data_IF_199462960107
#
_entry.id   IF_199462960107
#
_cell.length_a   1.000
_cell.length_b   1.000
_cell.length_c   1.000
_cell.angle_alpha   90.00
_cell.angle_beta   90.00
_cell.angle_gamma   90.00
#
_symmetry.space_group_name_H-M   'P 1'
#
loop_
_entity.id
_entity.type
_entity.pdbx_description
1 polymer ?
#
# COMPACT_ATOMS: atom_id res chain seq x y z
N UNK A 1 3.57 -22.96 6.31
CA UNK A 1 3.54 -23.51 5.36
C UNK A 1 5.08 -22.79 4.57
N UNK A 2 5.78 -21.46 4.80
CA UNK A 2 6.99 -21.12 4.00
C UNK A 2 7.73 -20.93 4.65
N UNK A 3 8.13 -21.10 6.09
CA UNK A 3 8.82 -21.11 6.85
C UNK A 3 9.50 -22.53 7.45
N UNK A 4 8.96 -23.57 7.57
CA UNK A 4 8.86 -25.07 7.81
C UNK A 4 9.02 -25.67 6.09
N UNK A 5 10.18 -25.50 5.34
CA UNK A 5 9.97 -25.78 3.47
C UNK A 5 9.00 -26.62 3.21
N UNK A 6 8.27 -26.83 3.99
CA UNK A 6 7.01 -27.73 3.02
C UNK A 6 6.56 -26.70 1.71
N UNK A 7 7.20 -26.99 0.86
CA UNK A 7 6.55 -26.45 -1.05
C UNK A 7 5.42 -27.70 -1.18
N UNK A 8 4.71 -28.28 -0.50
CA UNK A 8 3.89 -29.56 -0.79
C UNK A 8 2.95 -28.61 -1.48
N UNK A 9 2.49 -28.21 -2.51
CA UNK A 9 0.73 -28.01 -2.69
C UNK A 9 0.25 -29.24 -2.75
N UNK A 10 0.03 -30.67 -2.56
CA UNK A 10 -0.10 -31.68 -2.75
C UNK A 10 -1.78 -31.87 -2.00
N UNK A 11 -1.91 -31.63 -0.84
CA UNK A 11 -3.46 -30.92 -0.47
C UNK A 11 -4.21 -29.89 -1.47
N UNK A 12 -5.55 -29.73 -0.83
CA UNK A 12 -6.63 -28.92 -1.44
C UNK A 12 -6.25 -27.76 -0.22
N UNK A 13 -6.34 -27.82 0.59
CA UNK A 13 -6.01 -26.45 1.61
C UNK A 13 -5.23 -25.57 1.10
N UNK A 14 -3.37 -26.34 0.91
CA UNK A 14 -2.43 -25.71 0.69
C UNK A 14 -3.19 -24.74 -0.87
N UNK A 15 -3.73 -25.31 -1.83
CA UNK A 15 -3.85 -25.25 -3.44
C UNK A 15 -4.69 -23.85 -2.74
N UNK A 16 -5.99 -24.08 -2.26
CA UNK A 16 -7.15 -22.92 -2.16
C UNK A 16 -6.08 -21.54 -1.05
N UNK A 17 -5.45 -22.33 -0.01
CA UNK A 17 -4.61 -20.97 0.68
C UNK A 17 -3.83 -20.16 -0.51
N UNK A 18 -3.05 -21.11 -1.19
CA UNK A 18 -2.44 -20.17 -2.31
C UNK A 18 -2.88 -19.37 -3.59
N UNK A 19 -3.88 -19.87 -3.91
CA UNK A 19 -4.82 -19.06 -4.76
C UNK A 19 -5.24 -17.95 -4.00
N UNK A 20 -6.26 -18.14 -3.11
CA UNK A 20 -6.32 -16.78 -2.17
C UNK A 20 -5.68 -15.81 -2.16
N UNK A 21 -3.59 -16.06 -1.89
CA UNK A 21 -2.66 -15.33 -1.64
C UNK A 21 -2.16 -14.85 -3.10
N UNK A 22 -2.53 -15.48 -4.02
CA UNK A 22 -2.10 -14.63 -5.57
C UNK A 22 -3.29 -13.65 -5.67
N UNK A 23 -4.64 -14.39 -5.08
CA UNK A 23 -5.70 -13.24 -5.80
C UNK A 23 -5.51 -11.58 -5.27
N UNK A 24 -5.24 -11.68 -3.76
CA UNK A 24 -5.07 -10.71 -3.18
C UNK A 24 -3.91 -10.12 -3.53
N UNK A 25 -2.80 -10.70 -4.18
CA UNK A 25 -1.39 -10.03 -5.15
C UNK A 25 -2.03 -9.56 -6.45
N UNK A 26 -2.56 -10.19 -7.25
CA UNK A 26 -3.14 -9.33 -8.17
C UNK A 26 -4.11 -8.54 -7.94
N UNK A 27 -4.77 -8.13 -6.76
CA UNK A 27 -5.66 -7.58 -6.27
C UNK A 27 -5.26 -5.88 -5.97
N UNK A 28 -4.06 -5.89 -5.07
CA UNK A 28 -2.93 -4.83 -4.87
C UNK A 28 -1.65 -5.07 -5.76
N UNK A 29 -1.63 -5.59 -6.83
CA UNK A 29 -0.56 -5.43 -7.97
C UNK A 29 -0.40 -4.14 -8.27
N UNK A 30 -1.35 -3.14 -8.18
CA UNK A 30 -0.78 -1.17 -8.73
C UNK A 30 0.63 -1.12 -7.78
N UNK A 31 0.83 -1.28 -6.35
CA UNK A 31 1.85 -1.01 -5.76
C UNK A 31 3.37 -1.56 -6.61
N UNK A 32 3.18 -2.39 -7.65
CA UNK A 32 4.61 -3.23 -8.05
C UNK A 32 4.62 -2.14 -9.72
N UNK A 33 4.01 -1.42 -9.77
CA UNK A 33 3.80 -0.95 -11.16
C UNK A 33 5.01 -0.01 -11.48
N UNK A 34 5.91 0.45 -12.60
CA UNK A 34 6.42 2.14 -12.62
C UNK A 34 5.94 3.13 -11.87
N UNK A 35 6.47 3.90 -11.40
CA UNK A 35 5.76 5.11 -10.19
C UNK A 35 4.87 5.91 -10.91
N UNK A 36 5.24 6.58 -12.11
CA UNK A 36 4.02 7.20 -12.88
C UNK A 36 2.16 6.53 -12.99
N UNK A 37 2.81 5.01 -12.92
CA UNK A 37 1.42 4.19 -13.45
C UNK A 37 0.70 4.18 -11.96
N UNK A 38 1.44 3.79 -10.86
CA UNK A 38 1.17 3.37 -9.57
C UNK A 38 0.65 4.59 -8.82
N UNK A 39 1.18 5.87 -9.03
CA UNK A 39 0.35 7.23 -8.87
C UNK A 39 -0.83 7.28 -9.07
N UNK A 40 -0.81 7.42 -10.54
CA UNK A 40 -2.34 7.46 -10.71
C UNK A 40 -3.78 6.56 -10.20
N UNK A 41 -2.84 5.45 -9.97
CA UNK A 41 -4.04 4.22 -9.39
C UNK A 41 -4.27 4.87 -7.99
N UNK A 42 -2.91 5.25 -7.28
CA UNK A 42 -3.14 5.84 -5.95
C UNK A 42 -3.86 6.91 -6.05
N UNK A 43 -4.02 8.51 -6.50
CA UNK A 43 -4.59 9.45 -6.89
C UNK A 43 -6.16 8.76 -7.01
N UNK A 44 -6.63 7.95 -7.71
CA UNK A 44 -8.06 7.48 -7.79
C UNK A 44 -8.23 7.11 -6.58
N UNK A 45 -7.76 5.88 -5.90
CA UNK A 45 -8.28 5.03 -4.99
C UNK A 45 -8.05 6.24 -3.64
N UNK A 46 -7.47 7.34 -3.55
CA UNK A 46 -7.68 8.13 -2.86
C UNK A 46 -8.95 9.42 -2.74
N UNK A 47 -8.83 9.67 -4.33
CA UNK A 47 -10.29 10.17 -4.62
C UNK A 47 -11.26 9.63 -4.30
N UNK A 48 -11.90 8.17 -4.54
CA UNK A 48 -12.74 7.27 -3.88
C UNK A 48 -12.76 7.41 -2.71
N UNK A 49 -11.90 7.09 -1.36
CA UNK A 49 -11.78 7.17 -0.63
C UNK A 49 -12.28 8.59 0.39
N UNK A 50 -11.56 10.08 -0.36
CA UNK A 50 -11.90 10.93 0.17
C UNK A 50 -13.41 11.46 0.09
N UNK A 51 -14.45 10.74 -1.57
CA UNK A 51 -15.76 11.00 -1.70
C UNK A 51 -16.63 10.06 -0.65
N UNK A 52 -15.77 8.71 -0.04
CA UNK A 52 -16.58 7.77 0.62
C UNK A 52 -16.19 9.00 2.57
N UNK A 53 -15.57 9.13 2.58
CA UNK A 53 -15.25 10.09 3.49
C UNK A 53 -16.08 11.28 4.01
N UNK A 54 -16.22 11.90 2.51
CA UNK A 54 -17.26 13.05 2.53
C UNK A 54 -18.38 13.23 3.02
N UNK A 55 -19.12 11.45 2.51
CA UNK A 55 -20.46 11.14 2.78
C UNK A 55 -21.02 10.92 4.25
N UNK A 56 -19.81 10.35 4.67
CA UNK A 56 -19.95 9.52 6.62
C UNK A 56 -19.71 10.96 7.40
N UNK A 57 -18.78 12.30 6.95
CA UNK A 57 -19.48 13.00 7.62
C UNK A 57 -20.41 14.28 6.77
N UNK A 58 -20.73 14.76 6.06
CA UNK A 58 -21.94 15.44 5.53
C UNK A 58 -23.16 14.76 5.70
N UNK A 59 -23.49 13.47 5.02
CA UNK A 59 -24.87 13.13 5.37
C UNK A 59 -25.01 12.07 6.63
N UNK A 60 -23.75 11.43 7.57
CA UNK A 60 -24.13 10.58 8.38
C UNK A 60 -23.34 11.20 9.74
N UNK A 61 -22.60 12.33 9.68
CA UNK A 61 -22.52 13.09 11.20
C UNK A 61 -21.12 12.12 11.41
N UNK A 62 -20.98 10.81 11.00
CA UNK A 62 -19.63 10.17 11.04
C UNK A 62 -18.35 10.79 10.98
N UNK A 63 -17.22 10.97 12.05
CA UNK A 63 -15.70 11.19 11.56
C UNK A 63 -15.20 9.90 11.06
N UNK A 64 -15.14 10.33 9.96
CA UNK A 64 -14.19 9.86 8.52
C UNK A 64 -12.64 9.14 9.36
N UNK A 65 -12.49 8.05 8.59
CA UNK A 65 -11.03 7.56 9.05
C UNK A 65 -9.85 8.63 8.55
N UNK A 66 -8.57 8.68 9.24
CA UNK A 66 -7.91 9.37 8.26
C UNK A 66 -7.44 8.84 7.20
N UNK A 67 -7.73 8.07 6.61
CA UNK A 67 -7.49 7.77 4.50
C UNK A 67 -8.89 8.01 4.41
N UNK A 68 -9.34 8.68 4.53
CA UNK A 68 -10.78 8.80 3.92
C UNK A 68 -11.12 10.08 4.34
N UNK A 69 -10.20 11.32 5.16
CA UNK A 69 -10.77 12.28 5.53
C UNK A 69 -9.71 13.60 4.26
N UNK A 70 -10.60 14.05 3.66
CA UNK A 70 -9.53 15.06 2.98
C UNK A 70 -8.75 16.03 3.23
N UNK A 71 -9.34 16.42 4.67
CA UNK A 71 -8.45 17.34 5.67
C UNK A 71 -7.13 16.90 5.77
N UNK A 72 -7.29 15.81 5.96
CA UNK A 72 -5.89 15.04 5.78
C UNK A 72 -4.93 14.55 4.73
N UNK A 73 -5.05 15.79 3.64
CA UNK A 73 -4.88 15.38 2.32
C UNK A 73 -2.71 15.08 2.45
N UNK A 74 -2.12 15.94 3.56
CA UNK A 74 -0.97 16.03 3.21
C UNK A 74 -0.40 14.87 4.19
N UNK A 75 -1.29 13.73 5.08
CA UNK A 75 -0.75 12.66 5.65
C UNK A 75 -0.55 11.48 4.83
N UNK A 76 -0.83 11.54 2.95
CA UNK A 76 -1.62 10.65 2.66
C UNK A 76 0.19 9.83 2.00
N UNK A 77 1.29 10.55 1.90
CA UNK A 77 3.05 9.54 1.99
C UNK A 77 2.68 8.96 3.05
N UNK A 78 2.62 9.54 4.00
CA UNK A 78 2.68 8.62 5.96
C UNK A 78 1.77 7.12 5.38
N UNK A 79 0.49 7.44 5.32
CA UNK A 79 -0.75 6.09 4.97
C UNK A 79 0.15 5.60 3.97
N UNK A 80 0.02 5.83 2.93
CA UNK A 80 0.82 4.77 1.93
C UNK A 80 2.25 4.26 2.50
N UNK A 81 2.90 4.80 2.83
CA UNK A 81 4.28 4.14 3.42
C UNK A 81 3.85 3.17 4.53
N UNK A 82 2.50 2.94 5.45
CA UNK A 82 2.02 2.35 6.51
C UNK A 82 1.64 1.16 5.91
N UNK A 83 0.87 1.38 4.93
CA UNK A 83 0.08 0.22 3.97
C UNK A 83 1.15 -0.53 3.40
N UNK A 84 1.57 0.05 2.41
CA UNK A 84 3.28 -0.61 2.10
C UNK A 84 3.78 -1.62 3.22
N UNK A 85 4.41 -0.98 3.87
CA UNK A 85 4.91 -1.65 4.92
C UNK A 85 4.01 -2.77 5.85
N UNK A 86 2.83 -2.53 6.26
CA UNK A 86 2.21 -3.60 7.16
C UNK A 86 1.24 -4.53 5.74
N UNK A 87 1.16 -4.22 4.83
CA UNK A 87 0.55 -5.38 4.04
C UNK A 87 1.14 -5.55 2.70
N UNK A 88 2.04 -4.85 1.96
CA UNK A 88 2.41 -5.04 0.58
C UNK A 88 4.16 -5.98 1.03
N UNK A 89 4.72 -5.02 1.46
CA UNK A 89 5.99 -5.80 2.10
C UNK A 89 6.29 -7.02 2.65
N UNK A 90 4.92 -7.62 3.50
CA UNK A 90 4.99 -9.05 3.85
C UNK A 90 4.51 -10.16 2.91
N UNK A 91 3.53 -9.50 2.28
CA UNK A 91 2.79 -10.47 1.12
C UNK A 91 4.11 -10.70 0.18
N UNK A 92 4.86 -9.47 -0.56
CA UNK A 92 5.75 -9.66 -1.50
C UNK A 92 7.06 -10.60 -1.20
N UNK A 93 7.40 -10.46 0.25
CA UNK A 93 8.32 -10.88 0.87
C UNK A 93 8.32 -12.64 1.01
N UNK A 94 6.53 -13.08 1.30
CA UNK A 94 6.28 -14.15 1.48
C UNK A 94 6.44 -14.60 -0.10
N UNK A 95 5.53 -13.90 -1.16
CA UNK A 95 6.02 -14.97 -2.64
C UNK A 95 6.77 -15.38 -3.39
N UNK A 96 8.46 -14.40 -2.76
CA UNK A 96 9.30 -14.52 -3.50
C UNK A 96 9.88 -15.76 -2.59
N UNK A 97 9.87 -16.05 -1.81
CA UNK A 97 10.30 -17.23 -0.55
C UNK A 97 9.40 -18.49 -1.27
N UNK A 98 8.05 -18.21 -1.79
CA UNK A 98 7.63 -19.44 -2.81
C UNK A 98 8.20 -19.92 -4.07
N UNK A 99 8.55 -18.47 -5.02
CA UNK A 99 8.75 -18.30 -6.76
C UNK A 99 9.73 -17.15 -6.76
N UNK A 100 11.01 -17.32 -6.86
CA UNK A 100 11.94 -16.03 -7.40
C UNK A 100 11.18 -15.45 -8.04
N UNK A 101 10.58 -16.33 -9.41
CA UNK A 101 9.97 -15.44 -10.56
C UNK A 101 9.61 -14.13 -10.22
N UNK A 102 9.08 -14.09 -9.04
CA UNK A 102 8.12 -12.95 -7.95
C UNK A 102 8.77 -11.44 -7.94
N UNK A 103 10.60 -11.80 -7.74
CA UNK A 103 11.19 -10.64 -7.38
C UNK A 103 11.17 -9.30 -8.29
N UNK A 104 10.61 -9.41 -9.57
CA UNK A 104 10.70 -7.81 -10.21
C UNK A 104 9.30 -7.29 -9.56
N UNK A 105 8.48 -7.95 -8.82
CA UNK A 105 7.60 -7.40 -8.43
C UNK A 105 7.71 -6.76 -7.05
N UNK A 106 8.86 -7.50 -6.58
CA UNK A 106 8.82 -6.91 -4.93
C UNK A 106 10.33 -5.70 -5.61
N UNK A 107 10.75 -5.67 -5.88
CA UNK A 107 11.62 -4.04 -6.86
C UNK A 107 10.66 -3.13 -7.20
N UNK A 108 9.79 -3.21 -7.60
CA UNK A 108 8.81 -2.17 -8.26
C UNK A 108 8.24 -1.60 -7.21
N UNK A 109 7.92 -2.46 -5.84
CA UNK A 109 7.32 -2.41 -5.06
C UNK A 109 8.18 -1.25 -3.28
N UNK A 110 9.66 -1.33 -3.76
CA UNK A 110 10.33 -1.16 -2.79
C UNK A 110 10.93 0.18 -3.22
N UNK A 111 11.12 0.45 -5.00
CA UNK A 111 11.67 1.69 -5.93
C UNK A 111 10.46 2.91 -5.17
N UNK A 112 8.91 1.90 -5.22
CA UNK A 112 7.52 2.75 -4.82
C UNK A 112 7.53 3.21 -3.53
N UNK A 113 7.87 2.79 -2.52
CA UNK A 113 8.23 2.67 -1.13
C UNK A 113 8.75 3.83 -1.11
N UNK A 114 10.32 4.06 -1.82
CA UNK A 114 11.26 5.09 -1.44
C UNK A 114 10.98 6.31 -1.87
N UNK A 115 9.93 6.14 -3.37
CA UNK A 115 9.56 7.24 -3.83
C UNK A 115 8.36 7.94 -2.64
N UNK A 116 7.34 7.11 -1.97
CA UNK A 116 6.65 7.67 -1.13
C UNK A 116 7.43 8.16 0.22
N UNK A 117 8.64 7.24 0.43
CA UNK A 117 9.24 8.07 1.66
C UNK A 117 9.90 9.35 1.16
N UNK A 118 10.66 9.59 0.19
CA UNK A 118 10.94 11.05 -0.18
C UNK A 118 10.06 12.04 -0.07
N UNK A 119 8.45 11.86 -0.24
CA UNK A 119 7.54 12.68 -0.99
C UNK A 119 6.89 13.19 0.90
N UNK A 120 7.22 11.92 1.50
CA UNK A 120 6.91 12.16 3.33
C UNK A 120 7.87 12.89 3.88
N UNK A 121 9.23 12.74 3.41
CA UNK A 121 10.07 13.69 3.88
C UNK A 121 10.42 14.89 3.15
N UNK A 122 9.80 15.08 2.41
CA UNK A 122 9.76 16.49 1.75
C UNK A 122 8.36 17.54 2.24
N UNK A 123 7.60 16.59 2.86
CA UNK A 123 6.35 17.53 4.18
C UNK A 123 6.88 17.15 4.76
N UNK A 124 7.14 16.57 5.77
CA UNK A 124 7.91 16.82 7.22
C UNK A 124 9.05 18.19 7.02
N UNK A 125 9.86 18.13 6.10
CA UNK A 125 10.54 19.42 6.16
C UNK A 125 9.97 20.67 5.31
N UNK A 126 8.43 20.35 5.49
CA UNK A 126 8.00 21.72 4.95
C UNK A 126 6.99 22.50 6.18
N UNK A 127 6.39 21.46 6.48
CA UNK A 127 6.32 21.75 7.80
C UNK A 127 7.28 22.25 8.61
N UNK A 128 8.38 21.67 9.28
CA UNK A 128 9.22 22.25 9.89
C UNK A 128 9.77 23.77 10.00
N UNK A 129 9.67 23.97 8.38
CA UNK A 129 10.11 25.60 7.97
C UNK A 129 8.97 26.05 8.14
N UNK A 130 7.65 25.94 7.83
CA UNK A 130 6.65 26.86 8.29
C UNK A 130 6.16 26.86 10.21
N UNK A 131 6.93 25.95 11.05
CA UNK A 131 6.79 25.96 12.43
C UNK A 131 7.97 26.82 12.78
N UNK A 132 9.10 26.70 12.18
CA UNK A 132 10.15 27.45 12.37
C UNK A 132 10.67 29.28 12.06
N UNK A 133 9.83 29.39 11.21
CA UNK A 133 9.61 31.10 10.78
C UNK A 133 10.99 31.33 10.04
N UNK A 134 11.68 30.35 9.68
CA UNK A 134 13.10 30.58 8.42
C UNK A 134 13.29 30.23 7.06
#
# INVERSE_FOLDING_TARGET
>A
MLDSGQRSFDDRESKETFRSILMTTCDIAAITKPWEVQRKVSELVISEFFDQGDKEKNELNIQPQACMDRDKRDEIAKLQLSWIDGICLPLYKSLIKLDPSFQPMLNGLLDNRARWERLDAERLTKHAILETGV
#
